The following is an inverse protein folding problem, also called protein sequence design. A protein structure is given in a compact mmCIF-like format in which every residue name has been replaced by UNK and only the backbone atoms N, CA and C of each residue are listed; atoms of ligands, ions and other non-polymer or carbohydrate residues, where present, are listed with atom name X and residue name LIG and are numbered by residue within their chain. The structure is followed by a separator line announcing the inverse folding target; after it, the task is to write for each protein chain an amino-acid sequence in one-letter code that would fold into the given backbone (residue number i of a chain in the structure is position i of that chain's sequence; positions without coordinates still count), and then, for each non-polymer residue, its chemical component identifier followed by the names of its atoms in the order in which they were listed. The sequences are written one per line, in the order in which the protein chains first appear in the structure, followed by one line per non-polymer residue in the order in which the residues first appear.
data_IF_016275857442
#
_entry.id   IF_016275857442
#
_cell.length_a   1.000
_cell.length_b   1.000
_cell.length_c   1.000
_cell.angle_alpha   90.00
_cell.angle_beta   90.00
_cell.angle_gamma   90.00
#
_symmetry.space_group_name_H-M   'P 1'
#
loop_
_entity.id
_entity.type
_entity.pdbx_description
1 polymer ?
#
# COMPACT_ATOMS: atom_id res chain seq x y z
N UNK A 1 20.22 24.94 17.11
CA UNK A 1 19.46 26.22 16.47
C UNK A 1 19.66 26.66 14.75
N UNK A 2 18.23 26.07 14.41
CA UNK A 2 18.59 26.33 12.63
C UNK A 2 17.68 27.79 12.33
N UNK A 3 18.37 28.51 11.67
CA UNK A 3 17.19 29.62 11.43
C UNK A 3 17.07 30.02 12.68
N UNK A 4 17.54 30.35 13.74
CA UNK A 4 17.24 31.59 14.68
C UNK A 4 15.82 31.88 15.48
N UNK A 5 15.45 30.21 15.54
CA UNK A 5 13.67 30.35 15.64
C UNK A 5 13.95 29.00 17.22
N UNK A 6 13.22 29.45 17.64
CA UNK A 6 13.16 28.56 18.93
C UNK A 6 12.47 27.27 18.24
N UNK A 7 12.65 25.81 18.57
CA UNK A 7 11.98 24.95 18.23
C UNK A 7 11.37 24.54 19.25
N UNK A 8 9.80 24.91 19.52
CA UNK A 8 8.77 23.67 20.07
C UNK A 8 9.49 22.35 20.34
N UNK A 9 9.67 21.33 20.99
CA UNK A 9 9.36 20.41 21.51
C UNK A 9 8.00 20.07 21.44
N UNK A 10 8.29 18.70 20.42
CA UNK A 10 6.77 18.14 19.61
C UNK A 10 7.04 16.21 19.86
N UNK A 11 5.79 15.76 20.27
CA UNK A 11 6.23 14.50 19.84
C UNK A 11 6.49 13.66 19.19
N UNK A 12 5.48 14.51 17.87
CA UNK A 12 5.50 14.07 16.84
C UNK A 12 5.90 15.00 15.39
N UNK A 13 6.84 14.42 14.77
CA UNK A 13 7.70 15.44 13.45
C UNK A 13 7.82 14.79 11.98
N UNK A 14 7.24 16.02 11.16
CA UNK A 14 7.38 15.72 9.40
C UNK A 14 8.33 15.59 9.65
N UNK A 15 9.10 14.31 8.45
CA UNK A 15 10.36 14.83 7.71
C UNK A 15 10.65 13.73 6.81
N UNK A 16 10.56 14.60 5.32
CA UNK A 16 10.72 13.93 4.20
C UNK A 16 8.98 13.53 3.88
N UNK A 17 8.28 13.46 4.48
CA UNK A 17 6.94 13.04 4.29
C UNK A 17 6.46 11.87 5.30
N UNK A 18 7.30 11.44 6.23
CA UNK A 18 7.22 10.90 7.30
C UNK A 18 6.74 11.11 8.76
N UNK A 19 5.93 11.06 8.85
CA UNK A 19 5.43 11.24 10.90
C UNK A 19 6.70 10.44 11.73
N UNK A 20 7.75 10.74 12.40
CA UNK A 20 8.05 10.10 12.98
C UNK A 20 7.91 10.57 14.53
N UNK A 21 7.79 10.11 14.98
CA UNK A 21 7.15 9.89 16.24
C UNK A 21 8.46 9.73 17.40
N UNK A 22 8.28 9.84 18.70
CA UNK A 22 9.51 10.41 19.83
C UNK A 22 10.01 8.83 19.85
N UNK A 23 8.89 7.60 20.25
CA UNK A 23 9.34 6.33 20.41
C UNK A 23 9.52 5.35 19.26
N UNK A 24 9.66 6.22 17.90
CA UNK A 24 9.92 5.47 16.71
C UNK A 24 8.70 3.90 16.36
N UNK A 25 7.44 4.41 16.79
CA UNK A 25 6.53 2.99 17.07
C UNK A 25 6.34 3.71 15.56
N UNK A 26 5.87 4.13 14.67
CA UNK A 26 5.61 5.26 13.55
C UNK A 26 4.04 4.68 13.65
N UNK A 27 2.91 4.92 14.68
CA UNK A 27 2.12 4.62 15.05
C UNK A 27 1.39 5.57 13.68
N UNK A 28 1.41 6.77 14.54
CA UNK A 28 0.36 7.44 13.34
C UNK A 28 0.90 7.42 11.57
N UNK A 29 1.93 7.41 11.73
CA UNK A 29 2.24 7.50 9.92
C UNK A 29 2.06 6.34 9.47
N UNK A 30 1.45 5.43 9.92
CA UNK A 30 1.03 3.71 9.04
C UNK A 30 -0.61 4.28 10.08
N UNK A 31 -1.29 4.99 10.23
CA UNK A 31 -2.49 4.94 10.30
C UNK A 31 -2.71 6.46 9.32
N UNK A 32 -1.41 7.41 9.00
CA UNK A 32 -1.77 8.37 7.67
C UNK A 32 -2.26 7.95 6.47
N UNK A 33 -0.89 6.60 6.65
CA UNK A 33 -0.52 5.56 4.72
C UNK A 33 -1.70 4.69 4.90
N UNK A 34 -2.31 4.25 5.95
CA UNK A 34 -3.95 3.77 5.99
C UNK A 34 -4.78 4.50 5.56
N UNK A 35 -5.32 5.48 5.98
CA UNK A 35 -5.97 6.88 5.43
C UNK A 35 -5.89 7.06 4.19
N UNK A 36 -4.62 7.08 3.59
CA UNK A 36 -4.37 7.99 2.14
C UNK A 36 -4.54 6.44 0.95
N UNK A 37 -4.24 5.36 1.74
CA UNK A 37 -4.67 3.97 0.91
C UNK A 37 -5.95 4.13 0.87
N UNK A 38 -6.66 4.23 1.99
CA UNK A 38 -8.02 4.10 1.74
C UNK A 38 -9.13 5.02 0.38
N UNK A 39 -8.40 6.10 0.98
CA UNK A 39 -8.85 7.34 -0.05
C UNK A 39 -8.68 6.96 -1.43
N UNK A 40 -7.22 6.24 -1.58
CA UNK A 40 -7.11 5.84 -3.16
C UNK A 40 -7.60 4.70 -3.30
N UNK A 41 -7.57 3.72 -2.84
CA UNK A 41 -8.71 2.27 -2.89
C UNK A 41 -10.12 2.86 -2.56
N UNK A 42 -10.76 3.83 -2.53
CA UNK A 42 -12.43 4.03 -2.41
C UNK A 42 -12.15 4.92 -3.82
N UNK A 43 -11.21 5.78 -4.45
CA UNK A 43 -11.56 6.44 -5.70
C UNK A 43 -11.53 5.44 -6.76
N UNK A 44 -10.54 4.08 -6.85
CA UNK A 44 -10.21 3.29 -7.95
C UNK A 44 -11.24 1.66 -7.48
N UNK A 45 -12.45 2.03 -6.55
CA UNK A 45 -13.12 0.53 -6.46
C UNK A 45 -13.93 0.59 -7.76
N UNK A 46 -14.42 1.70 -8.05
CA UNK A 46 -16.05 1.32 -8.96
C UNK A 46 -14.76 0.50 -10.08
N UNK A 47 -13.66 0.85 -10.69
CA UNK A 47 -12.82 0.17 -11.99
C UNK A 47 -12.15 -1.13 -11.26
N UNK A 48 -12.00 -1.50 -10.00
CA UNK A 48 -11.37 -2.61 -9.75
C UNK A 48 -12.53 -3.69 -8.75
N UNK A 49 -13.84 -2.70 -8.43
CA UNK A 49 -14.88 -4.05 -8.41
C UNK A 49 -15.00 -5.34 -8.71
N UNK A 50 -15.83 -5.84 -8.44
CA UNK A 50 -16.29 -6.87 -8.90
C UNK A 50 -17.13 -6.65 -10.29
N UNK A 51 -18.14 -5.76 -9.85
CA UNK A 51 -19.10 -5.89 -11.07
C UNK A 51 -18.00 -4.74 -12.23
N UNK A 52 -17.01 -4.28 -11.52
CA UNK A 52 -16.16 -4.15 -13.33
C UNK A 52 -15.80 -4.89 -14.06
N UNK A 53 -16.43 -4.50 -15.79
CA UNK A 53 -15.99 -5.35 -16.83
C UNK A 53 -14.15 -5.39 -17.12
N UNK A 54 -13.52 -5.24 -16.35
CA UNK A 54 -11.88 -5.05 -16.53
C UNK A 54 -11.22 -5.91 -16.43
N UNK A 55 -9.90 -6.52 -17.48
CA UNK A 55 -9.77 -7.71 -17.27
C UNK A 55 -8.71 -8.30 -15.69
N UNK A 56 -8.68 -8.90 -15.24
CA UNK A 56 -7.73 -8.98 -14.23
C UNK A 56 -6.12 -8.54 -14.33
N UNK A 57 -5.58 -8.43 -15.35
CA UNK A 57 -4.25 -7.93 -15.48
C UNK A 57 -4.90 -6.87 -15.31
N UNK A 58 -5.62 -5.90 -15.65
CA UNK A 58 -5.56 -4.21 -15.85
C UNK A 58 -5.59 -3.76 -14.50
N UNK A 59 -6.84 -4.80 -13.54
CA UNK A 59 -6.82 -4.31 -12.26
C UNK A 59 -5.44 -4.55 -11.46
N UNK A 60 -4.90 -5.49 -12.09
CA UNK A 60 -3.43 -5.71 -11.30
C UNK A 60 -2.57 -4.39 -11.77
N UNK A 61 -2.38 -3.54 -12.63
CA UNK A 61 -1.54 -2.77 -13.37
C UNK A 61 -1.89 -1.73 -12.99
N UNK A 62 -3.11 -1.07 -12.36
CA UNK A 62 -3.85 -0.34 -11.59
C UNK A 62 -3.84 -0.47 -10.33
N UNK A 63 -3.70 -1.71 -9.54
CA UNK A 63 -3.08 -1.55 -8.23
C UNK A 63 -1.42 -1.43 -7.85
N UNK A 64 -0.60 -2.07 -8.96
CA UNK A 64 0.74 -1.67 -8.86
C UNK A 64 0.60 -0.37 -9.65
N UNK A 65 0.52 0.57 -9.91
CA UNK A 65 0.84 1.79 -9.91
C UNK A 65 0.16 2.86 -9.58
N UNK A 66 -0.77 2.53 -8.54
CA UNK A 66 -0.91 3.67 -8.17
C UNK A 66 -1.37 3.28 -6.47
N UNK A 67 -1.98 2.02 -5.86
CA UNK A 67 -1.92 1.84 -4.49
C UNK A 67 -0.52 0.92 -3.94
N UNK A 68 0.39 0.11 -5.09
CA UNK A 68 1.53 -0.07 -3.85
C UNK A 68 2.83 1.00 -3.98
N UNK A 69 2.74 1.99 -4.59
CA UNK A 69 3.47 3.07 -4.50
C UNK A 69 3.46 3.78 -2.98
N UNK A 70 1.99 3.79 -2.60
CA UNK A 70 1.66 4.37 -1.39
C UNK A 70 2.02 3.43 -0.28
N UNK A 71 2.54 2.45 -0.38
CA UNK A 71 2.96 1.58 1.09
C UNK A 71 4.26 1.23 0.73
N UNK A 72 5.04 1.22 -0.53
CA UNK A 72 6.35 0.81 -1.12
C UNK A 72 7.30 2.04 -0.58
N UNK A 73 6.55 3.33 -0.79
CA UNK A 73 7.65 4.43 -0.24
C UNK A 73 8.16 4.84 1.10
N UNK A 74 7.21 4.19 1.79
CA UNK A 74 7.75 4.15 3.60
C UNK A 74 7.85 2.91 4.22
N UNK A 75 7.98 1.97 3.04
CA UNK A 75 8.87 0.58 3.31
C UNK A 75 10.17 0.89 4.25
N UNK A 76 11.46 1.87 3.47
CA UNK A 76 12.35 1.22 4.06
C UNK A 76 12.19 1.91 5.57
N UNK A 77 11.70 2.71 5.83
CA UNK A 77 11.51 3.82 7.10
C UNK A 77 10.76 2.27 8.09
N UNK A 78 9.88 1.91 7.83
CA UNK A 78 9.59 0.51 8.82
C UNK A 78 10.18 -0.66 8.86
N UNK A 79 11.74 -0.83 8.11
CA UNK A 79 12.30 -1.56 9.17
C UNK A 79 12.88 -2.01 10.79
N UNK A 80 12.66 -0.85 11.07
CA UNK A 80 12.51 -0.77 12.61
C UNK A 80 11.21 -0.84 13.31
N UNK A 81 9.92 -0.69 12.63
CA UNK A 81 8.72 -0.50 13.04
C UNK A 81 8.55 -1.62 13.64
N UNK A 82 6.88 -2.22 14.79
CA UNK A 82 6.55 -3.14 15.30
C UNK A 82 5.98 -3.65 14.30
N UNK A 83 6.94 -5.65 14.29
CA UNK A 83 5.93 -6.61 13.39
C UNK A 83 4.11 -5.84 13.20
N UNK A 84 3.39 -5.81 14.31
CA UNK A 84 2.12 -5.55 14.70
C UNK A 84 1.74 -4.18 13.56
N UNK A 85 2.29 -3.42 13.17
CA UNK A 85 1.94 -2.73 12.53
C UNK A 85 2.32 -2.78 10.62
N UNK A 86 3.25 -3.52 10.69
CA UNK A 86 3.56 -4.09 9.23
C UNK A 86 2.57 -5.01 9.22
N UNK A 87 2.23 -6.13 10.00
CA UNK A 87 1.02 -6.67 9.43
C UNK A 87 -0.53 -6.02 9.46
N UNK A 88 -0.81 -5.03 9.77
CA UNK A 88 -2.02 -4.27 9.26
C UNK A 88 -1.67 -3.72 7.93
N UNK A 89 -0.83 -3.33 7.59
CA UNK A 89 -0.67 -3.17 6.20
C UNK A 89 -0.78 -4.10 5.31
N UNK A 90 -0.03 -5.46 5.45
CA UNK A 90 -0.06 -7.03 4.47
C UNK A 90 -1.38 -7.18 4.71
N UNK A 91 -2.55 -6.94 6.14
CA UNK A 91 -3.74 -7.06 5.28
C UNK A 91 -4.43 -6.34 4.73
N UNK A 92 -4.50 -4.87 4.53
CA UNK A 92 -4.81 -4.13 3.48
C UNK A 92 -4.09 -4.53 2.01
N UNK A 93 -3.12 -4.90 1.61
CA UNK A 93 -2.94 -5.77 0.42
C UNK A 93 -3.67 -6.72 0.09
N UNK A 94 -3.48 -7.57 1.08
CA UNK A 94 -4.42 -9.01 0.91
C UNK A 94 -5.99 -8.79 0.77
N UNK A 95 -6.34 -7.97 1.74
CA UNK A 95 -8.06 -7.64 1.08
C UNK A 95 -7.63 -7.00 0.16
N UNK A 96 -7.01 -6.30 -0.54
CA UNK A 96 -7.51 -5.59 -1.99
C UNK A 96 -6.92 -6.31 -2.79
N UNK A 97 -5.55 -7.58 -2.62
CA UNK A 97 -5.91 -8.43 -3.98
C UNK A 97 -6.83 -9.39 -3.80
N UNK A 98 -7.68 -9.88 -3.00
CA UNK A 98 -8.82 -10.58 -3.02
C UNK A 98 -9.88 -9.86 -3.73
N UNK A 99 -9.90 -8.77 -3.25
CA UNK A 99 -10.95 -8.17 -4.20
C UNK A 99 -11.41 -8.05 -5.35
N UNK A 100 -9.49 -7.68 -6.23
CA UNK A 100 -8.66 -7.88 -7.63
C UNK A 100 -9.05 -8.95 -8.15
N UNK A 101 -8.94 -10.05 -7.62
CA UNK A 101 -8.53 -11.59 -7.57
C UNK A 101 -9.91 -12.50 -7.64
N UNK A 102 -11.14 -11.43 -6.86
CA UNK A 102 -12.30 -12.44 -6.57
C UNK A 102 -12.24 -13.91 -6.04
N UNK A 103 -11.12 -13.99 -5.33
CA UNK A 103 -10.94 -14.88 -4.38
C UNK A 103 -11.79 -15.33 -3.12
N UNK A 104 -12.17 -16.51 -2.93
CA UNK A 104 -12.78 -17.02 -1.69
C UNK A 104 -12.08 -16.80 -0.72
N UNK A 105 -12.79 -16.29 0.51
CA UNK A 105 -12.15 -16.68 2.06
C UNK A 105 -11.40 -17.90 2.35
N UNK A 106 -11.58 -18.58 2.43
CA UNK A 106 -10.73 -19.99 2.63
C UNK A 106 -9.30 -19.92 2.06
N UNK A 107 -9.08 -19.48 0.51
CA UNK A 107 -7.50 -19.67 -0.06
C UNK A 107 -6.35 -19.08 0.91
N UNK A 108 -5.45 -19.60 1.06
CA UNK A 108 -4.52 -18.96 1.33
C UNK A 108 -3.80 -17.72 0.87
N UNK A 109 -3.74 -16.62 1.45
CA UNK A 109 -2.97 -15.52 0.67
C UNK A 109 -2.07 -15.33 0.20
N UNK A 110 -0.98 -16.67 0.26
CA UNK A 110 0.40 -17.20 -0.24
C UNK A 110 -0.01 -17.89 -1.21
N UNK A 111 -0.94 -18.58 -1.62
CA UNK A 111 -1.31 -19.08 -2.95
C UNK A 111 -1.80 -17.94 -3.83
N UNK A 112 -3.02 -17.11 -3.35
CA UNK A 112 -2.82 -15.64 -4.26
C UNK A 112 -1.77 -15.54 -4.99
N UNK A 113 -0.31 -14.93 -3.84
CA UNK A 113 0.50 -14.18 -3.91
C UNK A 113 1.73 -14.96 -5.41
N UNK A 114 1.42 -16.48 -4.80
CA UNK A 114 2.52 -17.09 -5.25
C UNK A 114 1.70 -17.04 -7.20
N UNK A 115 0.04 -17.10 -7.54
CA UNK A 115 -0.25 -17.22 -8.52
C UNK A 115 0.02 -15.76 -9.39
N UNK A 116 -0.29 -14.65 -8.68
CA UNK A 116 -0.33 -13.85 -8.86
C UNK A 116 1.46 -12.99 -9.04
N UNK A 117 2.48 -13.92 -8.72
CA UNK A 117 3.77 -13.88 -9.34
C UNK A 117 4.13 -14.14 -10.77
N UNK A 118 3.10 -15.65 -10.94
CA UNK A 118 3.07 -16.20 -12.40
C UNK A 118 2.84 -15.18 -13.54
N UNK A 119 1.95 -14.51 -13.26
CA UNK A 119 1.72 -13.33 -14.45
C UNK A 119 2.24 -12.15 -14.25
N UNK A 120 3.53 -12.15 -15.23
CA UNK A 120 4.52 -11.53 -15.42
C UNK A 120 3.93 -10.08 -16.55
N UNK A 121 4.14 -9.24 -15.85
CA UNK A 121 3.85 -7.94 -16.97
C UNK A 121 4.54 -8.19 -18.29
N UNK A 122 4.51 -8.53 -19.09
CA UNK A 122 5.48 -8.45 -20.48
C UNK A 122 4.77 -10.03 -21.52
N UNK A 123 4.25 -9.34 -22.40
CA UNK A 123 4.90 -8.71 -23.88
C UNK A 123 4.00 -7.32 -24.41
N UNK A 124 5.23 -6.44 -24.68
CA UNK A 124 4.88 -5.33 -25.51
C UNK A 124 4.33 -5.86 -27.45
N UNK A 125 3.92 -5.04 -27.50
CA UNK A 125 3.43 -4.80 -28.86
C UNK A 125 4.04 -6.09 -29.88
N UNK A 126 3.30 -7.14 -30.95
CA UNK A 126 3.42 -7.46 -32.00
C UNK A 126 3.19 -6.58 -32.66
N UNK A 127 3.69 -5.64 -33.28
CA UNK A 127 3.36 -4.93 -34.85
C UNK A 127 2.83 -5.67 -35.86
N UNK A 128 1.41 -5.32 -36.24
CA UNK A 128 1.05 -5.04 -37.44
C UNK A 128 0.27 -3.95 -37.55
#
# INVERSE_FOLDING_TARGET
MLYRRPIHWSNSTKYLGVALDKKLTYKEHIDNIRNKYNGVKAHLYPLMGRKAKLSLRHKLLLYKALLRPVISYASPVWGAAAKTHIQKLETLQNSTLRMITDTPWFIRNKNILHDLKKYPSSKNSSVN
#
